data_IF_376984293219
#
_entry.id   IF_376984293219
#
_cell.length_a   1.000
_cell.length_b   1.000
_cell.length_c   1.000
_cell.angle_alpha   90.00
_cell.angle_beta   90.00
_cell.angle_gamma   90.00
#
_symmetry.space_group_name_H-M   'P 1'
#
loop_
_entity.id
_entity.type
_entity.pdbx_description
1 polymer ?
#
# COMPACT_ATOMS: atom_id res chain seq x y z
N UNK A 1 4.01 6.45 -14.73
CA UNK A 1 2.90 5.68 -15.62
C UNK A 1 3.29 4.16 -14.85
N UNK A 2 2.09 3.79 -14.00
CA UNK A 2 1.86 2.70 -13.04
C UNK A 2 1.70 1.32 -13.85
N UNK A 3 2.09 0.38 -13.75
CA UNK A 3 1.59 -1.21 -14.04
C UNK A 3 1.35 -2.02 -12.54
N UNK A 4 0.57 -2.80 -12.89
CA UNK A 4 0.24 -4.20 -12.23
C UNK A 4 0.97 -5.54 -12.79
N UNK A 5 1.80 -5.90 -11.82
CA UNK A 5 2.28 -7.13 -12.25
C UNK A 5 1.48 -8.17 -11.32
N UNK A 6 1.37 -9.14 -12.48
CA UNK A 6 0.99 -10.78 -12.41
C UNK A 6 1.59 -11.17 -10.96
N UNK A 7 1.06 -11.49 -10.07
CA UNK A 7 1.30 -12.49 -8.84
C UNK A 7 2.43 -13.48 -8.86
N UNK A 8 3.77 -13.20 -8.79
CA UNK A 8 4.61 -14.24 -8.73
C UNK A 8 5.35 -14.80 -7.87
N UNK A 9 6.13 -15.99 -7.52
CA UNK A 9 6.96 -16.15 -6.31
C UNK A 9 7.62 -15.50 -5.79
N UNK A 10 7.84 -14.88 -4.06
CA UNK A 10 8.70 -14.00 -3.65
C UNK A 10 9.99 -15.03 -4.02
N UNK A 11 11.11 -14.16 -3.68
CA UNK A 11 12.25 -14.79 -3.48
C UNK A 11 12.39 -15.60 -1.90
N UNK A 12 11.62 -14.84 -1.02
CA UNK A 12 11.53 -14.71 0.42
C UNK A 12 10.69 -15.99 0.89
N UNK A 13 9.71 -16.31 -0.71
CA UNK A 13 8.52 -17.51 0.01
C UNK A 13 7.84 -17.05 0.61
N UNK A 14 7.73 -15.58 0.69
CA UNK A 14 6.47 -15.54 1.71
C UNK A 14 5.11 -15.46 1.26
N UNK A 15 4.98 -15.25 0.09
CA UNK A 15 3.40 -15.50 -0.05
C UNK A 15 3.42 -15.03 -1.57
N UNK A 16 2.98 -16.04 -2.31
CA UNK A 16 2.96 -16.33 -3.84
C UNK A 16 1.45 -15.57 -4.17
N UNK A 17 0.58 -15.21 -3.07
CA UNK A 17 -0.45 -14.51 -3.73
C UNK A 17 -0.50 -13.29 -3.40
N UNK A 18 0.66 -12.40 -3.07
CA UNK A 18 0.20 -11.13 -3.22
C UNK A 18 0.70 -10.23 -4.54
N UNK A 19 0.13 -9.29 -4.82
CA UNK A 19 0.51 -8.37 -6.21
C UNK A 19 1.67 -7.04 -5.85
N UNK A 20 2.14 -7.03 -6.74
CA UNK A 20 3.40 -5.79 -6.65
C UNK A 20 2.75 -4.93 -8.05
N UNK A 21 2.88 -3.86 -7.75
CA UNK A 21 2.32 -2.76 -7.93
C UNK A 21 3.42 -1.31 -8.64
N UNK A 22 4.04 -1.83 -9.45
CA UNK A 22 5.74 -1.29 -10.01
C UNK A 22 5.00 0.11 -10.97
N UNK A 23 6.01 1.42 -10.81
CA UNK A 23 5.86 2.39 -11.04
C UNK A 23 6.95 2.48 -11.60
N UNK A 24 6.89 2.96 -13.27
CA UNK A 24 7.71 2.91 -14.40
C UNK A 24 7.80 4.02 -14.50
N UNK A 25 8.73 4.51 -15.07
CA UNK A 25 8.95 5.87 -15.87
C UNK A 25 10.83 5.65 -16.92
N UNK A 26 10.21 6.06 -17.98
CA UNK A 26 11.19 5.48 -19.20
C UNK A 26 12.13 4.19 -18.83
N UNK A 27 11.10 2.93 -18.93
CA UNK A 27 11.87 1.95 -18.84
C UNK A 27 12.41 1.49 -17.36
N UNK A 28 12.45 2.75 -16.56
CA UNK A 28 13.11 2.31 -15.29
C UNK A 28 12.54 2.29 -13.84
N UNK A 29 12.68 1.55 -12.92
CA UNK A 29 11.48 0.75 -11.88
C UNK A 29 11.88 2.27 -10.63
N UNK A 30 10.95 2.79 -10.68
CA UNK A 30 10.83 4.09 -10.03
C UNK A 30 10.16 3.89 -8.25
N UNK A 31 9.21 3.43 -8.25
CA UNK A 31 8.11 2.85 -7.40
C UNK A 31 7.57 1.57 -7.51
N UNK A 32 6.99 1.26 -6.24
CA UNK A 32 7.02 0.03 -6.10
C UNK A 32 5.79 -0.36 -4.40
N UNK A 33 5.45 -0.87 -4.93
CA UNK A 33 4.28 -1.28 -3.39
C UNK A 33 3.56 -2.93 -3.32
N UNK A 34 3.77 -3.09 -2.58
CA UNK A 34 2.64 -5.07 -2.40
C UNK A 34 1.31 -4.66 -1.60
N UNK A 35 0.85 -5.92 -2.45
CA UNK A 35 -0.98 -5.61 -1.92
C UNK A 35 -0.93 -7.26 -1.89
N UNK A 36 -1.39 -7.43 -0.19
CA UNK A 36 -1.35 -8.32 0.53
C UNK A 36 -3.02 -8.89 0.61
N UNK A 37 -3.28 -10.28 0.24
CA UNK A 37 -4.52 -10.55 0.88
C UNK A 37 -4.71 -10.67 2.29
N UNK A 38 -5.88 -10.90 2.36
CA UNK A 38 -6.89 -10.89 3.82
C UNK A 38 -6.16 -11.64 4.68
N UNK A 39 -6.21 -11.80 5.85
CA UNK A 39 -5.70 -12.42 6.63
C UNK A 39 -4.46 -13.01 6.72
N UNK A 40 -3.62 -12.45 5.77
CA UNK A 40 -1.91 -12.57 5.95
C UNK A 40 -1.35 -11.68 7.23
N UNK A 41 -0.79 -10.26 6.82
CA UNK A 41 -0.80 -9.55 8.02
C UNK A 41 -1.84 -8.79 8.71
N UNK A 42 -2.62 -8.42 8.37
CA UNK A 42 -4.09 -8.66 9.25
C UNK A 42 -5.12 -9.07 8.54
N UNK A 43 -6.53 -9.06 9.27
CA UNK A 43 -7.77 -9.65 8.58
C UNK A 43 -7.94 -9.53 7.52
N UNK A 44 -7.92 -7.36 7.46
CA UNK A 44 -8.04 -7.12 6.26
C UNK A 44 -7.27 -7.28 5.20
N UNK A 45 -7.44 -6.98 3.98
CA UNK A 45 -5.87 -6.63 3.07
C UNK A 45 -5.58 -5.83 3.14
N UNK A 46 -3.99 -5.79 3.07
CA UNK A 46 -3.06 -4.87 3.55
C UNK A 46 -2.08 -4.53 2.37
N UNK A 47 -1.91 -3.26 2.05
CA UNK A 47 -0.70 -2.56 0.99
C UNK A 47 0.62 -2.56 1.98
N UNK A 48 1.66 -2.58 1.64
CA UNK A 48 2.65 -2.78 2.57
C UNK A 48 4.44 -2.43 1.09
N UNK A 49 5.15 -2.53 1.86
CA UNK A 49 6.42 -2.02 0.92
C UNK A 49 6.25 -0.78 0.30
N UNK A 50 5.58 0.13 0.33
CA UNK A 50 5.78 1.30 0.02
C UNK A 50 7.34 1.95 -0.87
N UNK A 51 7.47 2.02 -1.66
CA UNK A 51 8.76 2.53 -1.86
C UNK A 51 9.01 3.65 -2.86
N UNK A 52 9.77 4.80 -3.01
CA UNK A 52 9.77 5.53 -4.41
C UNK A 52 11.28 5.80 -4.15
N UNK A 53 11.52 5.60 -5.44
CA UNK A 53 13.35 5.88 -5.76
C UNK A 53 13.53 7.36 -4.95
N UNK A 54 14.85 7.80 -4.59
CA UNK A 54 14.96 9.02 -4.01
C UNK A 54 14.60 9.82 -4.71
N UNK A 55 15.57 9.51 -6.53
CA UNK A 55 15.27 10.65 -7.65
C UNK A 55 13.91 10.96 -7.98
N UNK A 56 12.93 10.32 -7.27
CA UNK A 56 11.77 10.30 -8.33
C UNK A 56 11.01 10.95 -6.81
N UNK A 57 11.22 10.77 -5.38
CA UNK A 57 10.56 11.44 -4.63
C UNK A 57 10.12 12.97 -4.74
N UNK A 58 9.01 13.45 -3.97
CA UNK A 58 8.76 14.68 -3.77
C UNK A 58 7.84 14.95 -5.42
N UNK A 59 7.71 14.05 -5.75
CA UNK A 59 6.81 14.54 -7.65
C UNK A 59 6.04 13.88 -7.53
N UNK A 60 4.99 13.21 -6.24
CA UNK A 60 3.71 12.77 -6.32
C UNK A 60 3.25 12.28 -6.37
N UNK A 61 4.39 10.89 -6.60
CA UNK A 61 4.16 9.48 -7.16
C UNK A 61 3.17 8.77 -6.02
N UNK A 62 3.35 8.77 -4.58
CA UNK A 62 2.64 8.11 -3.75
C UNK A 62 1.03 8.07 -4.09
N UNK A 63 0.52 9.43 -4.25
CA UNK A 63 -0.83 8.86 -4.40
C UNK A 63 -1.56 8.58 -5.30
N UNK A 64 -0.90 8.50 -6.54
CA UNK A 64 -1.68 7.68 -7.91
C UNK A 64 -1.08 6.56 -7.39
N UNK A 65 -0.29 5.95 -6.91
CA UNK A 65 0.15 4.45 -6.63
C UNK A 65 -0.93 3.99 -5.47
N UNK A 66 -0.76 5.02 -4.67
CA UNK A 66 -1.90 4.31 -3.55
C UNK A 66 -3.81 4.33 -3.95
N UNK A 67 -3.80 5.29 -4.70
CA UNK A 67 -5.38 5.24 -5.61
C UNK A 67 -5.73 4.09 -6.13
N UNK A 68 -4.17 3.91 -7.17
CA UNK A 68 -4.65 2.83 -7.77
C UNK A 68 -4.93 1.25 -7.27
N UNK A 69 -3.78 0.73 -5.97
CA UNK A 69 -3.85 0.17 -5.06
C UNK A 69 -5.51 -0.40 -4.35
N UNK A 70 -6.09 0.63 -4.14
CA UNK A 70 -7.21 0.87 -3.46
C UNK A 70 -7.85 0.67 -4.65
N UNK A 71 -8.04 1.38 -5.67
CA UNK A 71 -8.88 0.82 -6.72
C UNK A 71 -8.77 -0.43 -7.22
N UNK A 72 -7.80 -0.98 -7.29
CA UNK A 72 -7.47 -2.61 -7.58
C UNK A 72 -8.18 -3.51 -6.75
N UNK A 73 -7.85 -3.49 -5.39
CA UNK A 73 -8.55 -4.11 -3.80
C UNK A 73 -9.74 -3.96 -4.03
N UNK A 74 -10.50 -2.98 -4.22
CA UNK A 74 -12.27 -2.54 -4.49
C UNK A 74 -12.91 -2.58 -5.33
N UNK A 75 -12.41 -3.39 -6.40
CA UNK A 75 -13.16 -3.23 -7.74
C UNK A 75 -12.37 -5.03 -8.19
N UNK A 76 -10.87 -5.12 -8.02
CA UNK A 76 -10.83 -6.62 -8.68
C UNK A 76 -11.14 -7.68 -8.16
N UNK A 77 -10.63 -7.19 -6.40
CA UNK A 77 -10.45 -8.24 -5.39
C UNK A 77 -11.90 -8.20 -4.63
N UNK A 78 -12.63 -6.86 -4.79
CA UNK A 78 -14.35 -6.87 -4.10
C UNK A 78 -13.92 -6.75 -2.71
N UNK A 79 -12.99 -6.21 -2.01
CA UNK A 79 -12.76 -5.77 -0.68
C UNK A 79 -13.42 -4.25 -0.51
N UNK A 80 -13.67 -4.00 0.70
CA UNK A 80 -14.44 -3.01 1.32
C UNK A 80 -13.36 -2.50 1.85
N UNK A 81 -12.67 -3.02 3.07
CA UNK A 81 -11.72 -2.63 3.66
C UNK A 81 -10.04 -2.67 3.42
N UNK A 82 -9.05 -1.87 4.15
CA UNK A 82 -7.96 -1.95 3.69
C UNK A 82 -6.95 -1.50 5.07
N UNK A 83 -6.46 -2.64 5.37
CA UNK A 83 -5.42 -1.98 6.90
C UNK A 83 -3.89 -2.18 6.56
N UNK A 84 -3.44 -0.97 6.76
CA UNK A 84 -1.69 -0.61 6.71
C UNK A 84 -1.35 -0.46 8.18
N UNK A 85 -0.03 -0.70 8.08
CA UNK A 85 1.10 -0.25 9.35
C UNK A 85 2.05 0.99 8.41
N UNK A 86 1.36 2.66 9.66
CA UNK A 86 1.92 3.31 8.64
C UNK A 86 2.49 4.41 9.26
N UNK A 87 3.87 4.59 8.98
CA UNK A 87 4.58 5.57 9.62
C UNK A 87 3.88 6.70 9.99
N UNK A 88 3.91 6.82 11.59
CA UNK A 88 3.50 8.45 11.82
C UNK A 88 3.27 9.33 11.27
N UNK A 89 4.69 10.20 10.76
CA UNK A 89 4.55 10.98 10.11
C UNK A 89 3.96 11.42 9.04
N UNK A 90 3.23 10.14 8.07
CA UNK A 90 2.72 9.94 6.76
C UNK A 90 1.50 9.92 7.25
N UNK A 91 0.73 10.43 8.81
CA UNK A 91 -0.49 9.95 8.95
C UNK A 91 -1.56 10.98 8.00
N UNK A 92 -1.24 12.28 7.94
CA UNK A 92 -2.07 12.97 7.19
C UNK A 92 -2.23 12.87 5.47
N UNK A 93 -1.09 12.07 5.04
CA UNK A 93 -1.08 11.84 3.75
C UNK A 93 -2.44 10.68 3.18
N UNK A 94 -1.89 9.50 4.40
CA UNK A 94 -2.66 8.77 4.53
C UNK A 94 -4.18 9.09 4.85
N UNK A 95 -4.56 9.77 5.68
CA UNK A 95 -6.22 10.33 5.83
C UNK A 95 -6.40 11.02 4.76
N UNK A 96 -5.77 11.75 3.35
CA UNK A 96 -6.52 12.21 3.02
C UNK A 96 -6.95 11.16 1.48
N UNK A 97 -6.26 10.28 1.86
CA UNK A 97 -6.23 9.31 0.77
C UNK A 97 -8.12 8.34 1.44
N UNK A 98 -8.28 8.98 2.57
CA UNK A 98 -9.62 7.95 3.07
C UNK A 98 -9.14 6.86 4.30
N UNK A 99 -7.84 6.60 4.29
CA UNK A 99 -7.54 6.14 6.06
C UNK A 99 -7.88 6.42 6.75
N UNK A 100 -8.09 6.00 8.04
CA UNK A 100 -8.41 6.89 9.57
C UNK A 100 -7.82 5.99 10.21
N UNK A 101 -7.11 6.41 11.44
CA UNK A 101 -6.34 6.15 12.43
C UNK A 101 -7.01 4.55 13.40
N UNK A 102 -6.43 3.59 13.50
CA UNK A 102 -7.28 2.52 14.30
C UNK A 102 -6.76 2.08 15.38
N UNK A 103 -5.51 2.70 15.62
CA UNK A 103 -4.67 2.25 17.21
C UNK A 103 -4.15 3.60 17.60
N UNK A 104 -3.62 3.14 18.69
CA UNK A 104 -2.02 4.42 19.00
C UNK A 104 -1.18 4.01 18.32
N UNK A 105 -0.15 5.14 18.44
CA UNK A 105 1.37 5.00 17.99
C UNK A 105 2.10 4.20 18.38
N UNK A 106 2.76 3.45 17.87
CA UNK A 106 4.00 1.84 18.69
C UNK A 106 4.96 2.07 17.44
N UNK A 107 6.46 1.61 18.06
CA UNK A 107 7.47 1.34 17.65
C UNK A 107 7.77 0.07 16.65
N UNK A 108 8.25 0.57 15.65
CA UNK A 108 8.60 -0.84 14.72
C UNK A 108 9.52 -0.21 13.86
N UNK A 109 10.51 -0.83 14.62
CA UNK A 109 12.21 -0.73 13.86
C UNK A 109 12.83 0.30 14.51
N UNK A 110 12.16 1.03 15.72
CA UNK A 110 12.67 2.08 16.37
C UNK A 110 11.71 3.36 15.49
N UNK A 111 10.53 2.93 14.93
CA UNK A 111 10.03 4.48 13.68
C UNK A 111 8.75 4.33 14.17
N UNK A 112 8.32 5.42 14.50
CA UNK A 112 6.71 5.67 14.73
C UNK A 112 5.87 5.12 13.75
N UNK A 113 5.02 3.80 14.12
CA UNK A 113 3.94 3.47 13.15
C UNK A 113 2.54 3.35 13.69
N UNK A 114 1.71 3.52 12.88
CA UNK A 114 0.11 3.61 13.53
C UNK A 114 -0.18 2.40 12.48
N UNK A 115 -1.50 2.11 12.95
CA UNK A 115 -2.36 1.02 12.25
C UNK A 115 -3.46 2.08 11.83
N UNK A 116 -3.76 2.00 10.24
CA UNK A 116 -5.10 2.65 9.68
C UNK A 116 -5.58 2.05 8.83
N UNK A 117 -7.16 2.12 8.55
CA UNK A 117 -7.79 1.71 7.81
C UNK A 117 -8.94 2.13 6.90
N UNK A 118 -8.97 1.75 5.74
CA UNK A 118 -9.65 2.06 4.88
C UNK A 118 -10.59 1.60 4.65
N UNK A 119 -11.75 2.56 4.19
CA UNK A 119 -13.20 1.51 4.68
C UNK A 119 -14.01 2.43 2.68
N UNK A 120 -14.45 1.01 2.43
CA UNK A 120 -14.44 1.87 0.68
C UNK A 120 -16.03 2.58 1.28
N UNK A 121 -16.20 4.11 0.77
CA UNK A 121 -17.44 4.38 1.12
C UNK A 121 -18.96 3.90 0.52
N UNK A 122 -20.06 3.79 1.25
CA UNK A 122 -21.14 3.34 0.98
C UNK A 122 -22.14 4.35 0.31
N UNK A 123 -22.52 3.51 -1.14
CA UNK A 123 -23.48 4.29 -2.02
C UNK A 123 -24.70 4.15 -1.67
#
# INVERSE_FOLDING_TARGET
MLEQACPYPEVAGKDPNCLHLLGIDNGELVAYLRILPAGLSYDEVSIGRVVIKPSHRGKGLGRPMMEQAIHYITNEWKESQIKIGAQAYLEKFYQSLGFKPVSEVYLEDDIPHLDMLYSKPVN
#
